data_IF_815829540946
#
_entry.id   IF_815829540946
#
_cell.length_a   1.000
_cell.length_b   1.000
_cell.length_c   1.000
_cell.angle_alpha   90.00
_cell.angle_beta   90.00
_cell.angle_gamma   90.00
#
_symmetry.space_group_name_H-M   'P 1'
#
loop_
_entity.id
_entity.type
_entity.pdbx_description
1 polymer ?
#
# COMPACT_ATOMS: atom_id res chain seq x y z
N UNK A 1 14.52 5.70 4.92
CA UNK A 1 13.85 4.82 4.24
C UNK A 1 12.94 5.16 3.55
N UNK A 2 11.89 5.30 2.61
CA UNK A 2 10.71 6.23 2.16
C UNK A 2 9.79 4.47 2.06
N UNK A 3 8.76 4.53 2.30
CA UNK A 3 7.26 3.41 2.08
C UNK A 3 6.20 4.48 1.77
N UNK A 4 6.43 3.97 0.17
CA UNK A 4 4.67 4.14 -0.43
C UNK A 4 3.72 3.39 0.12
N UNK A 5 3.06 3.84 0.63
CA UNK A 5 1.62 3.66 1.00
C UNK A 5 0.28 3.31 -0.25
N UNK A 6 0.19 2.68 -1.08
CA UNK A 6 -1.31 2.42 -1.86
C UNK A 6 -2.07 1.96 -1.79
N UNK A 7 -3.21 2.83 -1.85
CA UNK A 7 -4.36 2.33 -1.06
C UNK A 7 -5.39 3.01 -2.54
N UNK A 8 -7.16 1.70 -2.18
CA UNK A 8 -8.14 2.51 -3.16
C UNK A 8 -8.96 2.59 -2.39
N UNK A 9 -10.27 2.44 -3.34
CA UNK A 9 -11.61 2.29 -2.91
C UNK A 9 -11.30 3.76 -1.58
N UNK A 10 -12.27 3.54 -0.37
CA UNK A 10 -12.63 4.45 1.11
C UNK A 10 -11.28 5.01 1.16
N UNK A 11 -9.73 4.08 1.25
CA UNK A 11 -8.91 4.43 1.93
C UNK A 11 -8.49 3.74 3.41
N UNK A 12 -9.43 2.57 3.59
CA UNK A 12 -9.43 1.90 5.24
C UNK A 12 -8.22 1.23 5.41
N UNK A 13 -7.83 0.59 4.24
CA UNK A 13 -6.57 -0.14 4.32
C UNK A 13 -5.41 0.47 4.87
N UNK A 14 -5.46 1.38 3.69
CA UNK A 14 -3.89 2.11 3.91
C UNK A 14 -3.73 2.91 5.32
N UNK A 15 -5.06 3.50 5.69
CA UNK A 15 -5.11 4.03 6.79
C UNK A 15 -4.26 3.25 8.03
N UNK A 16 -5.29 2.22 7.97
CA UNK A 16 -4.85 1.41 9.08
C UNK A 16 -3.56 0.98 9.15
N UNK A 17 -2.86 0.81 7.58
CA UNK A 17 -1.03 0.74 7.60
C UNK A 17 -0.05 1.77 7.97
N UNK A 18 -0.66 2.92 7.45
CA UNK A 18 -0.01 4.17 8.12
C UNK A 18 0.19 4.91 8.94
N UNK A 19 -1.20 4.26 10.23
CA UNK A 19 -1.12 4.47 11.35
C UNK A 19 -0.14 3.73 11.99
N UNK A 20 -0.31 2.36 12.08
CA UNK A 20 0.83 1.37 12.46
C UNK A 20 1.72 1.23 12.44
N UNK A 21 2.75 1.92 10.95
CA UNK A 21 3.67 1.85 10.81
C UNK A 21 4.47 3.03 11.29
N UNK A 22 3.57 4.22 11.51
CA UNK A 22 4.00 5.56 12.26
C UNK A 22 4.01 5.46 13.91
N UNK A 23 3.39 4.34 14.38
CA UNK A 23 3.43 3.64 15.64
C UNK A 23 4.97 3.12 16.20
N UNK A 24 4.96 2.35 14.92
CA UNK A 24 5.98 1.38 15.58
C UNK A 24 7.26 1.55 14.86
N UNK A 25 7.62 2.76 14.10
CA UNK A 25 8.10 2.98 13.26
C UNK A 25 8.71 4.78 12.83
N UNK A 26 8.27 5.28 13.37
CA UNK A 26 7.93 6.49 13.70
C UNK A 26 9.11 7.45 12.44
N UNK A 27 10.34 7.06 12.39
CA UNK A 27 11.55 7.60 11.72
C UNK A 27 11.03 7.26 9.70
N UNK A 28 10.48 6.46 9.62
CA UNK A 28 9.86 6.03 8.07
C UNK A 28 8.89 7.29 7.52
N UNK A 29 9.84 7.82 6.58
CA UNK A 29 9.20 8.91 5.55
C UNK A 29 7.54 7.66 4.75
N UNK A 30 7.05 7.83 5.22
CA UNK A 30 5.90 7.46 4.46
C UNK A 30 4.71 8.38 3.54
N UNK A 31 5.30 8.15 2.16
CA UNK A 31 3.93 8.58 0.91
C UNK A 31 3.17 7.72 0.48
N UNK A 32 2.05 8.31 0.96
CA UNK A 32 0.54 7.93 0.96
C UNK A 32 0.30 8.29 -1.13
N UNK A 33 -0.21 7.10 -1.54
CA UNK A 33 -1.23 7.99 -2.66
C UNK A 33 -2.40 6.82 -2.88
N UNK A 34 -2.98 7.60 -3.22
CA UNK A 34 -4.82 6.90 -3.40
C UNK A 34 -4.93 6.96 -4.61
N UNK A 35 -5.65 5.84 -4.93
CA UNK A 35 -6.45 5.92 -6.49
C UNK A 35 -7.41 7.05 -6.98
N UNK A 36 -7.96 7.62 -5.34
CA UNK A 36 -9.05 8.45 -5.71
C UNK A 36 -8.80 9.59 -4.13
N UNK A 37 -9.22 10.44 -4.11
CA UNK A 37 -8.92 11.44 -3.51
C UNK A 37 -9.38 11.28 -1.87
N UNK A 38 -10.37 10.30 -1.63
CA UNK A 38 -10.93 9.92 -0.19
C UNK A 38 -9.78 9.32 0.20
N UNK A 39 -9.64 8.15 -0.04
CA UNK A 39 -7.85 7.53 -0.24
C UNK A 39 -6.92 8.05 0.45
N UNK A 40 -6.32 8.84 -0.31
CA UNK A 40 -5.05 9.77 0.27
C UNK A 40 -5.52 10.82 0.87
N UNK A 41 -6.98 11.03 1.12
CA UNK A 41 -7.11 11.89 2.58
C UNK A 41 -7.10 11.02 3.09
N UNK A 42 -7.77 9.90 3.45
CA UNK A 42 -7.81 8.74 4.57
C UNK A 42 -6.36 8.44 5.49
N UNK A 43 -5.26 7.85 4.76
CA UNK A 43 -3.94 8.44 4.64
C UNK A 43 -3.10 9.23 5.56
N UNK A 44 -3.46 10.55 4.59
CA UNK A 44 -2.80 11.51 5.16
C UNK A 44 -3.37 11.89 6.43
N UNK A 45 -4.40 12.11 6.69
CA UNK A 45 -4.94 11.65 8.24
C UNK A 45 -4.62 11.21 9.23
N UNK A 46 -4.57 10.01 8.86
CA UNK A 46 -3.58 8.74 9.46
C UNK A 46 -2.04 9.31 10.02
N UNK A 47 -1.79 10.14 9.48
CA UNK A 47 0.01 10.55 9.77
C UNK A 47 0.68 10.57 8.32
N UNK A 48 0.40 10.12 7.31
CA UNK A 48 1.56 9.81 5.90
C UNK A 48 2.39 11.29 6.17
N UNK A 49 3.60 11.23 5.66
CA UNK A 49 4.24 12.60 5.75
C UNK A 49 4.39 13.23 4.38
N UNK A 50 3.99 12.75 3.25
CA UNK A 50 3.68 12.79 1.62
C UNK A 50 2.15 12.25 1.69
N UNK A 51 1.41 13.25 0.54
CA UNK A 51 0.42 12.60 -0.10
C UNK A 51 -0.03 12.81 -1.15
N UNK A 52 -0.14 12.10 -2.52
CA UNK A 52 -0.60 12.33 -3.69
C UNK A 52 -2.02 11.21 -4.61
N UNK A 53 -2.49 12.15 -5.22
CA UNK A 53 -3.47 10.49 -6.25
C UNK A 53 -3.23 10.49 -7.54
N UNK A 54 -3.56 9.48 -7.61
CA UNK A 54 -3.97 9.11 -9.19
C UNK A 54 -3.13 8.53 -9.92
N UNK A 55 -2.88 7.95 -11.28
CA UNK A 55 -1.71 7.14 -11.95
C UNK A 55 -0.66 7.57 -11.97
N UNK A 56 -0.35 8.90 -12.50
CA UNK A 56 0.69 9.37 -12.53
C UNK A 56 1.52 9.48 -10.83
N UNK A 57 0.98 9.53 -9.81
CA UNK A 57 1.33 9.76 -8.35
C UNK A 57 2.13 8.50 -8.35
N UNK A 58 1.20 7.03 -8.55
CA UNK A 58 1.87 5.60 -8.51
C UNK A 58 3.07 5.49 -9.34
N UNK A 59 2.83 5.81 -10.51
CA UNK A 59 3.96 5.78 -11.29
C UNK A 59 5.39 6.46 -11.14
N UNK A 60 5.30 7.41 -10.48
CA UNK A 60 5.75 8.56 -9.95
C UNK A 60 6.70 7.88 -8.64
N UNK A 61 5.85 7.94 -7.90
CA UNK A 61 6.66 7.55 -6.29
C UNK A 61 6.88 5.88 -6.03
N UNK A 62 6.64 5.15 -7.06
CA UNK A 62 7.50 3.64 -7.22
C UNK A 62 8.85 3.76 -7.73
N UNK A 63 9.00 4.88 -8.45
CA UNK A 63 11.05 4.94 -9.02
C UNK A 63 11.38 5.51 -7.24
N UNK A 64 10.72 5.76 -6.50
CA UNK A 64 11.89 6.55 -5.36
C UNK A 64 11.62 5.75 -4.06
N UNK A 65 10.72 4.48 -3.91
CA UNK A 65 10.20 3.95 -3.12
C UNK A 65 10.87 2.59 -2.30
N UNK A 66 11.39 2.77 -1.49
CA UNK A 66 12.31 1.30 -0.60
C UNK A 66 11.34 0.07 -0.82
N UNK A 67 10.17 0.92 -0.07
CA UNK A 67 8.59 -0.30 -0.05
C UNK A 67 7.51 -0.02 -0.60
N UNK A 68 6.72 -0.83 -0.55
CA UNK A 68 5.66 -0.42 -1.32
C UNK A 68 4.74 -1.39 -0.75
N UNK A 69 4.04 -0.82 0.08
CA UNK A 69 3.09 -1.40 0.12
C UNK A 69 1.57 -1.47 0.23
N UNK A 70 0.76 -1.86 0.40
CA UNK A 70 -1.02 -1.92 0.21
C UNK A 70 -1.75 -3.06 -0.36
N UNK A 71 -3.37 -3.39 -1.20
CA UNK A 71 -4.14 -4.11 -0.75
C UNK A 71 -3.77 -5.22 -2.51
N UNK A 72 -3.76 -6.53 -2.50
CA UNK A 72 -2.73 -7.46 -3.43
C UNK A 72 -3.44 -6.57 -4.71
N UNK A 73 -4.47 -6.33 -4.29
CA UNK A 73 -5.29 -5.32 -5.92
C UNK A 73 -4.05 -4.40 -6.74
N UNK A 74 -3.13 -4.09 -5.64
CA UNK A 74 -2.62 -2.94 -6.49
C UNK A 74 -1.30 -3.24 -7.50
N UNK A 75 -1.53 -4.40 -7.82
CA UNK A 75 -0.08 -5.25 -8.67
C UNK A 75 -1.36 -6.22 -9.86
N UNK A 76 -2.48 -5.74 -9.53
CA UNK A 76 -3.80 -6.90 -10.78
C UNK A 76 -3.95 -5.61 -11.56
N UNK A 77 -3.87 -5.43 -12.60
CA UNK A 77 -4.57 -4.32 -13.62
C UNK A 77 -5.90 -4.90 -13.06
N UNK A 78 -7.09 -3.23 -14.04
CA UNK A 78 -8.12 -3.34 -13.70
C UNK A 78 -9.30 -3.45 -12.68
N UNK A 79 -8.29 -4.11 -11.32
CA UNK A 79 -8.42 -4.44 -10.05
C UNK A 79 -9.33 -3.09 -9.54
N UNK A 80 -10.21 -3.36 -8.61
CA UNK A 80 -11.13 -2.32 -7.83
C UNK A 80 -11.87 -1.46 -8.64
N UNK A 81 -12.39 -2.08 -9.34
CA UNK A 81 -13.39 -1.43 -10.42
C UNK A 81 -12.53 -0.47 -11.53
N UNK A 82 -11.48 -0.78 -11.89
CA UNK A 82 -10.73 0.16 -12.68
C UNK A 82 -9.69 1.03 -12.01
N UNK A 83 -9.75 0.88 -10.67
CA UNK A 83 -9.39 2.02 -10.44
C UNK A 83 -7.63 2.10 -10.43
N UNK A 84 -7.26 0.35 -10.40
CA UNK A 84 -6.00 0.55 -10.82
C UNK A 84 -6.08 -0.16 -12.27
N UNK A 85 -4.86 1.10 -13.04
CA UNK A 85 -4.61 1.32 -14.36
C UNK A 85 -3.59 0.09 -14.93
N UNK A 86 -3.43 -0.57 -16.22
CA UNK A 86 -2.51 -1.18 -16.22
C UNK A 86 -1.22 -0.74 -15.86
N UNK A 87 -0.75 0.61 -16.12
CA UNK A 87 0.12 1.42 -15.95
C UNK A 87 0.80 1.57 -14.71
N UNK A 88 -0.22 1.53 -13.56
CA UNK A 88 -0.21 1.57 -12.07
C UNK A 88 0.45 0.12 -11.83
N UNK A 89 -0.46 -0.70 -12.20
CA UNK A 89 0.44 -2.36 -11.92
C UNK A 89 1.45 -2.49 -12.13
N UNK A 90 1.79 -2.24 -13.85
CA UNK A 90 2.88 -2.30 -14.43
C UNK A 90 4.31 -1.52 -13.39
N UNK A 91 4.05 -0.19 -13.32
CA UNK A 91 5.26 0.13 -12.02
C UNK A 91 5.23 0.26 -10.82
N UNK A 92 4.48 -0.53 -10.47
CA UNK A 92 4.67 -1.18 -8.72
C UNK A 92 5.24 -2.29 -8.84
N UNK A 93 4.61 -3.46 -9.95
CA UNK A 93 5.42 -4.46 -10.46
C UNK A 93 6.75 -4.89 -11.12
N UNK A 94 7.38 -3.91 -11.60
CA UNK A 94 8.64 -3.08 -12.32
C UNK A 94 9.32 -2.31 -10.71
N UNK A 95 8.90 -1.60 -9.85
CA UNK A 95 9.72 -1.06 -8.70
C UNK A 95 10.62 -2.39 -8.61
N UNK A 96 12.11 -1.46 -8.55
CA UNK A 96 13.08 -2.25 -7.36
C UNK A 96 12.62 -2.25 -5.84
N UNK A 97 11.38 -1.29 -5.59
CA UNK A 97 11.22 -1.42 -4.38
C UNK A 97 10.40 -2.77 -3.83
N UNK A 98 10.72 -3.68 -2.70
CA UNK A 98 9.90 -4.88 -1.77
C UNK A 98 8.75 -4.71 -2.01
N UNK A 99 7.69 -5.29 -2.44
CA UNK A 99 6.49 -4.93 -2.17
C UNK A 99 6.07 -5.90 -0.94
N UNK A 100 5.37 -5.49 0.01
CA UNK A 100 4.03 -6.10 0.98
C UNK A 100 3.16 -5.77 0.76
N UNK A 101 2.33 -7.01 0.47
CA UNK A 101 0.91 -7.21 -0.06
C UNK A 101 0.35 -7.84 0.67
N UNK A 102 -0.95 -6.85 0.84
CA UNK A 102 -2.23 -7.44 1.95
C UNK A 102 -2.68 -8.30 1.38
N UNK A 103 -3.20 -9.78 1.54
CA UNK A 103 -4.01 -10.34 0.64
C UNK A 103 -5.51 -10.61 1.19
N UNK A 104 -6.02 -9.55 0.88
CA UNK A 104 -7.71 -8.64 1.30
C UNK A 104 -8.36 -9.65 -0.39
N UNK A 105 -9.57 -10.65 0.32
CA UNK A 105 -10.20 -10.84 -0.61
C UNK A 105 -11.32 -10.07 -1.14
N UNK A 106 -10.40 -9.02 -2.45
CA UNK A 106 -11.57 -8.32 -3.01
C UNK A 106 -11.29 -8.30 -4.22
N UNK A 107 -11.98 -8.58 -5.26
CA UNK A 107 -11.59 -8.89 -6.69
C UNK A 107 -11.64 -9.90 -7.20
N UNK A 108 -12.22 -11.33 -6.59
CA UNK A 108 -11.97 -13.21 -6.83
C UNK A 108 -10.50 -13.54 -7.42
N UNK A 109 -10.03 -12.39 -6.13
CA UNK A 109 -8.35 -13.17 -6.63
C UNK A 109 -8.46 -14.61 -5.11
N UNK A 110 -7.65 -15.53 -5.62
CA UNK A 110 -7.81 -16.73 -4.22
C UNK A 110 -6.56 -16.82 -4.26
N UNK A 111 -5.69 -16.36 -2.96
CA UNK A 111 -4.07 -16.51 -2.85
C UNK A 111 -3.70 -18.05 -2.24
N UNK A 112 -4.18 -18.86 -2.37
CA UNK A 112 -3.30 -20.17 -1.63
C UNK A 112 -2.09 -20.01 -0.66
N UNK A 113 -2.49 -20.97 0.00
CA UNK A 113 -1.80 -21.07 1.29
C UNK A 113 -1.46 -19.62 2.50
N UNK A 114 -2.63 -18.82 2.13
CA UNK A 114 -2.72 -17.92 2.92
C UNK A 114 -3.70 -17.92 4.46
N UNK A 115 -3.44 -17.98 5.34
CA UNK A 115 -4.71 -18.37 6.43
C UNK A 115 -5.81 -17.04 6.58
N UNK A 116 -7.08 -17.36 6.85
CA UNK A 116 -7.56 -16.46 6.99
C UNK A 116 -7.52 -15.46 8.16
N UNK A 117 -6.69 -14.22 7.81
CA UNK A 117 -6.64 -13.27 9.33
C UNK A 117 -7.20 -12.12 9.95
N UNK A 118 -7.43 -11.60 10.47
CA UNK A 118 -8.10 -10.26 10.97
C UNK A 118 -7.31 -9.48 10.39
N UNK A 119 -7.75 -8.23 10.03
CA UNK A 119 -7.54 -6.92 9.45
C UNK A 119 -6.34 -6.92 10.43
N UNK A 120 -6.42 -6.59 11.82
CA UNK A 120 -5.52 -6.10 12.77
C UNK A 120 -4.29 -7.08 12.40
N UNK A 121 -4.38 -8.12 12.41
CA UNK A 121 -2.94 -9.13 12.06
C UNK A 121 -1.82 -8.89 10.60
N UNK A 122 -2.92 -8.49 10.07
CA UNK A 122 -2.62 -8.55 8.63
C UNK A 122 -2.10 -7.10 8.83
N UNK A 123 -2.27 -6.33 9.13
CA UNK A 123 -1.42 -4.53 9.85
C UNK A 123 -0.36 -4.99 10.31
N UNK A 124 -0.66 -5.57 11.30
CA UNK A 124 0.11 -5.84 12.10
C UNK A 124 1.82 -6.78 11.04
N UNK A 125 1.73 -7.86 10.61
CA UNK A 125 2.32 -8.62 9.51
C UNK A 125 3.12 -7.12 8.74
N UNK A 126 2.85 -6.33 8.04
CA UNK A 126 3.29 -5.59 7.51
C UNK A 126 4.32 -4.50 7.84
N UNK A 127 4.47 -4.54 8.97
CA UNK A 127 5.31 -3.58 10.53
C UNK A 127 6.51 -4.99 10.87
N UNK A 128 5.80 -6.26 10.97
CA UNK A 128 7.04 -7.04 11.19
C UNK A 128 7.81 -7.46 10.15
N UNK A 129 6.97 -7.91 8.78
CA UNK A 129 8.11 -7.67 7.45
C UNK A 129 8.89 -6.11 7.02
N UNK A 130 8.54 -5.25 7.25
CA UNK A 130 9.90 -3.84 7.72
C UNK A 130 11.11 -4.09 9.04
N UNK A 131 10.32 -4.54 9.85
CA UNK A 131 11.10 -4.51 11.00
C UNK A 131 12.14 -5.61 10.38
N UNK A 132 12.00 -6.62 10.43
CA UNK A 132 12.58 -7.78 9.48
C UNK A 132 13.37 -7.40 8.60
N UNK A 133 13.50 -6.64 7.70
CA UNK A 133 14.27 -6.12 6.83
C UNK A 133 15.42 -4.72 6.81
N UNK A 134 14.57 -3.79 7.51
CA UNK A 134 15.60 -3.03 8.34
C UNK A 134 16.60 -3.15 9.42
N UNK A 135 16.60 -4.20 10.24
CA UNK A 135 17.36 -4.62 10.99
C UNK A 135 18.83 -5.62 9.96
#
# INVERSE_FOLDING_TARGET
MNVLVIDSQGGGIGKEVVRAIKQSLPDLTITAVGTNGVATSAMLKAGADQAATGENAVIVCCKKADYIVGPIGIVIADSMLGEITPKMALAIGQSPARRILIPVNHCDNIVVGVPDLTMSKLVSGVVEELIGDIR
#
